data_IF_518270849578
#
_entry.id   IF_518270849578
#
_cell.length_a   1.000
_cell.length_b   1.000
_cell.length_c   1.000
_cell.angle_alpha   90.00
_cell.angle_beta   90.00
_cell.angle_gamma   90.00
#
_symmetry.space_group_name_H-M   'P 1'
#
loop_
_entity.id
_entity.type
_entity.pdbx_description
1 polymer ?
#
# COMPACT_ATOMS: atom_id res chain seq x y z
N UNK A 1 -5.67 3.43 -7.46
CA UNK A 1 -4.17 2.55 -7.52
C UNK A 1 -3.76 1.87 -6.84
N UNK A 2 -3.22 1.23 -7.30
CA UNK A 2 -2.58 -0.11 -7.59
C UNK A 2 -1.11 -0.65 -6.93
N UNK A 3 -1.15 -1.30 -6.11
CA UNK A 3 0.27 -1.77 -5.69
C UNK A 3 0.21 -3.08 -5.23
N UNK A 4 1.98 -3.46 -5.14
CA UNK A 4 2.20 -4.63 -4.40
C UNK A 4 2.72 -4.40 -3.37
N UNK A 5 2.49 -5.25 -1.90
CA UNK A 5 2.26 -5.18 -0.66
C UNK A 5 3.60 -6.38 -1.06
N UNK A 6 4.29 -5.85 0.05
CA UNK A 6 5.56 -7.46 0.62
C UNK A 6 5.12 -7.60 2.43
N UNK A 7 4.69 -8.78 2.68
CA UNK A 7 4.11 -9.45 3.73
C UNK A 7 5.69 -9.31 4.84
N UNK A 8 5.98 -9.53 5.83
CA UNK A 8 6.71 -10.11 6.42
C UNK A 8 7.40 -11.55 6.49
N UNK A 9 6.72 -11.96 5.55
CA UNK A 9 7.30 -13.67 5.09
C UNK A 9 7.93 -13.82 3.85
N UNK A 10 8.06 -12.34 3.24
CA UNK A 10 8.26 -12.12 1.67
C UNK A 10 7.08 -12.14 0.91
N UNK A 11 6.50 -12.94 1.03
CA UNK A 11 5.08 -12.92 0.27
C UNK A 11 4.88 -11.71 -0.05
N UNK A 12 4.59 -12.18 -1.67
CA UNK A 12 4.20 -10.23 -2.65
C UNK A 12 2.20 -10.95 -2.67
N UNK A 13 1.79 -9.26 -2.48
CA UNK A 13 0.22 -9.49 -2.72
C UNK A 13 -0.59 -8.14 -3.58
N UNK A 14 -1.13 -8.23 -4.18
CA UNK A 14 -1.75 -6.94 -4.79
C UNK A 14 -2.69 -6.46 -4.40
N UNK A 15 -2.91 -5.08 -4.26
CA UNK A 15 -3.38 -4.39 -3.54
C UNK A 15 -4.00 -2.99 -3.98
N UNK A 16 -5.29 -2.76 -3.54
CA UNK A 16 -5.74 -1.62 -4.23
C UNK A 16 -5.65 -0.27 -3.03
N UNK A 17 -4.97 0.91 -2.99
CA UNK A 17 -5.39 1.91 -2.60
C UNK A 17 -6.18 2.66 -1.90
N UNK A 18 -7.03 2.71 -0.84
CA UNK A 18 -8.55 3.15 -0.92
C UNK A 18 -8.34 4.47 0.28
N UNK A 19 -6.89 4.53 0.95
CA UNK A 19 -6.95 6.06 1.63
C UNK A 19 -5.18 5.83 2.08
N UNK A 20 -4.87 7.16 2.22
CA UNK A 20 -3.35 7.44 2.42
C UNK A 20 -3.08 8.43 3.62
N UNK A 21 -2.33 7.69 4.55
CA UNK A 21 -2.45 8.90 5.36
C UNK A 21 -0.66 9.53 5.55
N UNK A 22 -1.13 10.65 6.05
CA UNK A 22 0.32 11.72 5.63
C UNK A 22 1.01 11.54 6.97
N UNK A 23 2.77 11.73 7.08
CA UNK A 23 3.27 11.55 8.12
C UNK A 23 2.74 12.99 8.96
N UNK A 24 2.76 12.44 10.84
CA UNK A 24 2.18 13.63 11.85
C UNK A 24 3.53 15.03 11.59
N UNK A 25 4.54 14.38 11.04
CA UNK A 25 6.49 15.43 11.37
C UNK A 25 6.15 16.05 9.90
N UNK A 26 5.89 15.22 8.97
CA UNK A 26 5.78 16.21 7.52
C UNK A 26 4.36 15.73 6.61
N UNK A 27 3.46 16.29 6.58
CA UNK A 27 2.49 15.85 5.87
C UNK A 27 2.56 15.71 4.12
N UNK A 28 3.94 15.93 3.52
CA UNK A 28 4.41 15.38 2.47
C UNK A 28 4.11 14.37 2.32
N UNK A 29 4.76 13.66 3.42
CA UNK A 29 5.52 12.19 3.09
C UNK A 29 4.23 11.34 3.24
N UNK A 30 3.64 10.43 2.36
CA UNK A 30 2.61 9.47 2.80
C UNK A 30 3.42 8.46 3.76
N UNK A 31 3.03 7.91 4.89
CA UNK A 31 3.49 7.19 6.31
C UNK A 31 2.60 5.87 6.14
N UNK A 32 1.48 5.77 5.83
CA UNK A 32 0.65 4.43 6.02
C UNK A 32 -0.62 4.28 4.42
N UNK A 33 -0.70 3.50 4.00
CA UNK A 33 -1.72 3.23 3.05
C UNK A 33 -2.65 2.26 3.87
N UNK A 34 -3.96 2.82 3.54
CA UNK A 34 -5.18 1.98 3.88
C UNK A 34 -5.25 0.94 2.31
N UNK A 35 -5.29 -0.36 1.86
CA UNK A 35 -5.42 -0.99 1.36
C UNK A 35 -6.77 -2.31 1.36
N UNK A 36 -7.48 -2.37 0.15
CA UNK A 36 -7.99 -3.40 -0.17
C UNK A 36 -6.96 -4.46 -0.67
N UNK A 37 -6.60 -5.65 -0.41
CA UNK A 37 -6.44 -6.74 -0.74
C UNK A 37 -7.20 -7.30 -2.30
N UNK A 38 -6.54 -7.59 -3.17
CA UNK A 38 -7.36 -7.71 -4.04
C UNK A 38 -8.08 -9.40 -4.36
N UNK A 39 -7.03 -10.66 -4.17
CA UNK A 39 -7.61 -11.64 -3.59
C UNK A 39 -9.16 -12.07 -2.89
N UNK A 40 -8.37 -11.50 -1.38
CA UNK A 40 -9.32 -11.70 -0.27
C UNK A 40 -10.44 -10.14 0.14
N UNK A 41 -10.38 -9.11 -0.55
CA UNK A 41 -11.09 -8.32 0.18
C UNK A 41 -10.74 -7.57 1.39
N UNK A 42 -10.04 -8.14 1.86
CA UNK A 42 -9.47 -8.14 3.14
C UNK A 42 -8.85 -6.58 3.13
N UNK A 43 -9.33 -5.49 4.11
CA UNK A 43 -9.16 -4.09 4.01
C UNK A 43 -7.73 -3.97 5.51
N UNK A 44 -7.05 -3.75 4.91
CA UNK A 44 -6.06 -3.25 6.36
C UNK A 44 -4.92 -2.20 5.87
N UNK A 45 -4.27 -1.56 7.02
CA UNK A 45 -3.15 -0.72 6.82
C UNK A 45 -1.77 -1.54 6.47
N UNK A 46 -0.95 -0.62 6.06
CA UNK A 46 0.33 -1.10 5.50
C UNK A 46 1.29 -0.14 5.40
N UNK A 47 2.42 0.05 6.14
CA UNK A 47 3.53 1.37 6.31
C UNK A 47 3.79 1.12 4.70
N UNK A 48 4.70 2.69 3.97
CA UNK A 48 4.58 2.78 3.00
C UNK A 48 5.88 2.25 2.65
N UNK A 49 6.92 2.00 3.53
CA UNK A 49 8.50 0.92 3.09
C UNK A 49 7.97 -0.07 2.55
N UNK A 50 6.35 -0.59 2.79
CA UNK A 50 6.20 -1.82 2.52
C UNK A 50 5.49 -1.91 1.16
N UNK A 51 5.27 -1.20 0.39
CA UNK A 51 4.77 -0.96 -0.93
C UNK A 51 5.68 -0.52 -2.06
N UNK A 52 5.29 -1.63 -3.48
CA UNK A 52 6.03 -0.95 -4.38
C UNK A 52 4.95 -0.50 -5.45
N UNK A 53 4.80 0.59 -5.91
CA UNK A 53 3.65 1.08 -7.29
C UNK A 53 3.86 0.41 -8.16
N UNK A 54 2.78 0.04 -8.91
CA UNK A 54 2.63 -0.44 -10.25
C UNK A 54 2.54 0.74 -11.09
N UNK A 55 3.24 0.79 -12.10
CA UNK A 55 3.04 1.67 -13.07
C UNK A 55 2.77 0.96 -14.07
N UNK A 56 2.02 0.86 -14.70
CA UNK A 56 1.50 0.41 -15.90
C UNK A 56 2.40 0.97 -17.53
N UNK A 57 3.14 0.62 -18.14
CA UNK A 57 3.86 1.12 -18.91
C UNK A 57 2.52 1.12 -20.29
N UNK A 58 2.32 2.42 -20.50
CA UNK A 58 1.46 3.04 -21.41
C UNK A 58 2.25 3.14 -22.96
#
# INVERSE_FOLDING_TARGET
>A
MTLVVTDTDGAWRMADVIWVDDGARNPKIPTLFQVADVDSGVINWVNADLVTHICPRV
#
